data_IF_810092864800
#
_entry.id   IF_810092864800
#
_cell.length_a   1.000
_cell.length_b   1.000
_cell.length_c   1.000
_cell.angle_alpha   90.00
_cell.angle_beta   90.00
_cell.angle_gamma   90.00
#
_symmetry.space_group_name_H-M   'P 1'
#
loop_
_entity.id
_entity.type
_entity.pdbx_description
1 polymer ?
#
# COMPACT_ATOMS: atom_id res chain seq x y z
N UNK A 1 7.61 46.65 0.59
CA UNK A 1 6.75 46.29 1.33
C UNK A 1 5.12 45.30 1.61
N UNK A 2 4.29 45.79 0.64
CA UNK A 2 2.99 45.40 0.39
C UNK A 2 3.66 44.06 -0.46
N UNK A 3 4.03 44.08 -1.52
CA UNK A 3 4.48 42.57 -2.05
C UNK A 3 5.28 41.73 -1.77
N UNK A 4 5.73 41.87 -0.60
CA UNK A 4 6.34 41.03 -0.15
C UNK A 4 5.35 40.43 1.01
N UNK A 5 4.60 40.83 1.81
CA UNK A 5 2.98 40.48 2.36
C UNK A 5 2.46 39.41 1.15
N UNK A 6 2.15 39.80 -0.53
CA UNK A 6 1.10 38.95 -0.93
C UNK A 6 1.99 38.04 -1.37
N UNK A 7 3.75 37.79 -1.76
CA UNK A 7 4.62 36.55 -2.28
C UNK A 7 4.21 35.56 -1.00
N UNK A 8 4.37 36.17 0.45
CA UNK A 8 4.28 34.98 0.96
C UNK A 8 2.82 34.29 1.88
N UNK A 9 1.79 35.23 1.50
CA UNK A 9 0.70 34.59 1.42
C UNK A 9 0.58 33.33 0.37
N UNK A 10 1.12 34.02 -0.94
CA UNK A 10 0.53 33.03 -1.91
C UNK A 10 1.92 31.58 -1.58
N UNK A 11 2.64 31.82 -1.24
CA UNK A 11 4.07 30.69 -0.72
C UNK A 11 3.48 30.05 0.10
N UNK A 12 2.60 30.95 1.08
CA UNK A 12 2.16 29.59 2.33
C UNK A 12 0.44 29.33 2.06
N UNK A 13 -0.48 29.95 1.05
CA UNK A 13 -1.33 28.86 0.63
C UNK A 13 -1.17 27.90 -0.27
N UNK A 14 0.25 28.01 -1.09
CA UNK A 14 0.54 26.99 -2.21
C UNK A 14 1.26 25.85 -1.22
N UNK A 15 1.98 26.39 -0.33
CA UNK A 15 2.43 25.58 0.39
C UNK A 15 1.43 24.77 1.57
N UNK A 16 0.69 24.69 1.95
CA UNK A 16 -0.63 24.91 2.40
C UNK A 16 -1.44 23.84 1.68
N UNK A 17 -1.90 24.21 0.76
CA UNK A 17 -2.57 23.04 -0.25
C UNK A 17 -1.57 21.87 -0.72
N UNK A 18 -0.16 22.21 -0.92
CA UNK A 18 0.70 21.00 -1.38
C UNK A 18 0.78 19.97 -0.16
N UNK A 19 0.72 20.73 1.04
CA UNK A 19 1.08 19.75 2.04
C UNK A 19 -0.48 19.67 2.84
N UNK A 20 -1.36 19.86 3.11
CA UNK A 20 -2.63 19.62 3.24
C UNK A 20 -3.75 19.39 2.84
N UNK A 21 -3.18 19.54 1.42
CA UNK A 21 -4.64 19.50 0.44
C UNK A 21 -6.04 20.24 0.95
N UNK A 22 -5.90 21.02 1.39
CA UNK A 22 -7.14 22.17 2.06
C UNK A 22 -8.30 22.42 1.45
N UNK A 23 -8.13 22.22 -0.01
CA UNK A 23 -9.01 22.34 -1.46
C UNK A 23 -9.53 21.05 -1.91
N UNK A 24 -8.99 19.77 -1.29
CA UNK A 24 -10.09 18.68 -1.61
C UNK A 24 -11.17 18.42 -1.73
N UNK A 25 -12.18 18.34 -1.81
CA UNK A 25 -13.54 17.81 -1.90
C UNK A 25 -13.35 16.81 -0.59
N UNK A 26 -14.33 17.22 -0.33
CA UNK A 26 -14.65 16.03 1.34
C UNK A 26 -15.73 14.69 0.82
N UNK A 27 -15.67 13.55 1.29
CA UNK A 27 -16.94 12.98 0.96
C UNK A 27 -17.50 13.00 2.98
N UNK A 28 -18.96 12.59 2.01
CA UNK A 28 -20.41 12.57 3.48
C UNK A 28 -20.21 10.61 3.49
N UNK A 29 -19.01 10.11 3.10
CA UNK A 29 -19.20 8.59 3.26
C UNK A 29 -17.83 8.07 4.75
N UNK A 30 -18.14 6.94 4.87
CA UNK A 30 -17.43 6.47 5.99
C UNK A 30 -16.36 5.56 5.22
N UNK A 31 -14.95 5.07 5.97
CA UNK A 31 -14.19 4.47 5.53
C UNK A 31 -13.68 4.20 6.80
N UNK A 32 -13.55 2.74 6.71
CA UNK A 32 -12.48 1.95 7.18
C UNK A 32 -11.32 1.10 6.88
N UNK A 33 -10.57 0.46 7.61
CA UNK A 33 -9.54 0.29 6.71
C UNK A 33 -8.29 -1.05 7.57
N UNK A 34 -8.36 -2.12 7.14
CA UNK A 34 -7.15 -2.85 8.19
C UNK A 34 -6.05 -3.62 7.03
N UNK A 35 -4.50 -3.04 6.87
CA UNK A 35 -4.10 -3.17 5.72
C UNK A 35 -2.52 -3.51 6.51
N UNK A 36 -1.82 -4.95 5.97
CA UNK A 36 -0.70 -4.88 6.49
C UNK A 36 0.17 -5.31 5.25
N UNK A 37 1.95 -5.27 5.64
CA UNK A 37 2.88 -5.29 4.09
C UNK A 37 3.15 -7.00 4.79
N UNK A 38 3.59 -7.46 3.75
CA UNK A 38 4.46 -8.59 3.66
C UNK A 38 5.76 -8.62 3.33
N UNK A 39 6.80 -9.41 3.60
CA UNK A 39 8.02 -9.10 3.53
C UNK A 39 8.62 -10.36 3.05
N UNK A 40 9.07 -11.08 1.66
CA UNK A 40 9.87 -11.91 1.54
C UNK A 40 10.83 -12.29 1.74
N UNK A 41 11.73 -13.13 2.38
CA UNK A 41 13.46 -13.38 2.73
C UNK A 41 14.11 -14.48 1.23
N UNK A 42 14.87 -14.65 0.15
CA UNK A 42 15.05 -14.94 -0.38
C UNK A 42 15.75 -16.31 -0.36
N UNK A 43 16.00 -17.42 -0.28
CA UNK A 43 16.18 -18.56 0.04
C UNK A 43 17.62 -18.49 -0.24
N UNK A 44 18.10 -17.76 -1.86
CA UNK A 44 19.49 -17.21 -2.00
C UNK A 44 19.88 -16.72 -1.13
N UNK A 45 19.37 -15.45 -0.14
CA UNK A 45 20.44 -15.16 0.40
C UNK A 45 20.55 -15.44 2.01
N UNK A 46 19.63 -16.29 2.67
CA UNK A 46 19.72 -17.37 3.89
C UNK A 46 21.13 -17.58 3.33
N UNK A 47 21.13 -18.71 2.08
CA UNK A 47 21.87 -19.93 2.12
C UNK A 47 23.17 -18.76 2.13
N UNK A 48 23.03 -18.01 1.30
CA UNK A 48 24.32 -17.22 1.83
C UNK A 48 24.65 -16.27 3.27
N UNK A 49 23.78 -16.18 3.49
CA UNK A 49 24.59 -16.05 4.98
C UNK A 49 25.05 -17.25 6.01
N UNK A 50 24.02 -18.13 5.35
CA UNK A 50 24.38 -19.71 6.54
C UNK A 50 25.63 -19.82 5.95
N UNK A 51 25.93 -20.22 4.76
CA UNK A 51 27.45 -20.79 3.99
C UNK A 51 28.82 -19.22 4.96
N UNK A 52 28.50 -18.12 4.81
CA UNK A 52 29.24 -17.38 5.14
C UNK A 52 29.48 -17.19 6.84
N UNK A 53 28.33 -17.53 7.78
CA UNK A 53 29.12 -17.76 8.53
C UNK A 53 28.76 -19.15 9.31
N UNK A 54 29.42 -20.11 8.06
CA UNK A 54 29.95 -21.46 8.35
C UNK A 54 31.20 -21.45 8.59
N UNK A 55 31.54 -20.98 7.18
CA UNK A 55 32.80 -19.80 6.93
C UNK A 55 33.63 -19.51 7.90
N UNK A 56 32.68 -18.32 8.94
CA UNK A 56 33.10 -17.45 10.00
C UNK A 56 33.80 -18.18 11.54
N UNK A 57 32.48 -19.06 11.56
CA UNK A 57 32.49 -20.04 12.81
C UNK A 57 33.02 -21.67 12.85
N UNK A 58 32.19 -21.80 11.60
CA UNK A 58 33.22 -23.40 11.34
C UNK A 58 31.65 -23.69 11.11
N UNK A 59 31.91 -25.83 11.03
CA UNK A 59 31.03 -26.41 10.95
C UNK A 59 29.49 -26.42 12.02
N UNK A 60 29.97 -26.13 13.15
CA UNK A 60 28.81 -26.29 14.48
C UNK A 60 27.93 -24.78 14.45
N UNK A 61 28.36 -24.16 13.49
CA UNK A 61 27.73 -22.77 13.17
C UNK A 61 26.04 -22.91 13.20
N UNK A 62 25.10 -23.07 13.96
CA UNK A 62 23.66 -23.02 12.92
C UNK A 62 22.90 -21.74 12.90
N UNK A 63 22.25 -21.49 11.59
CA UNK A 63 21.74 -20.04 11.34
C UNK A 63 20.46 -20.75 11.23
N UNK A 64 19.57 -19.34 11.74
CA UNK A 64 17.88 -19.64 12.08
C UNK A 64 17.49 -18.39 11.66
N UNK A 65 16.30 -18.37 10.23
CA UNK A 65 15.75 -17.39 10.14
C UNK A 65 14.16 -17.19 10.77
N UNK A 66 14.27 -15.92 12.11
CA UNK A 66 12.95 -16.18 12.40
C UNK A 66 12.35 -14.86 11.85
N UNK A 67 11.10 -15.59 11.10
CA UNK A 67 9.78 -15.24 10.42
C UNK A 67 9.12 -14.06 11.01
N UNK A 68 9.42 -14.10 13.00
CA UNK A 68 8.43 -13.14 12.96
C UNK A 68 8.94 -11.95 13.30
N UNK A 69 10.39 -11.62 14.04
CA UNK A 69 10.93 -11.14 13.72
C UNK A 69 11.95 -10.08 12.48
N UNK A 70 11.75 -11.13 11.41
CA UNK A 70 12.87 -10.95 10.25
C UNK A 70 13.93 -10.81 10.51
N UNK A 71 14.52 -11.50 11.34
CA UNK A 71 16.14 -11.73 11.56
C UNK A 71 16.64 -13.02 11.40
N UNK A 72 18.07 -12.77 11.00
CA UNK A 72 18.53 -14.07 11.19
C UNK A 72 19.83 -14.21 12.10
N UNK A 73 19.75 -15.36 12.62
CA UNK A 73 20.43 -15.37 14.06
C UNK A 73 21.18 -16.46 13.68
N UNK A 74 22.74 -17.12 14.68
CA UNK A 74 23.99 -17.70 14.42
C UNK A 74 24.03 -18.08 15.81
N UNK A 75 24.06 -19.13 15.97
CA UNK A 75 24.10 -19.67 17.05
C UNK A 75 25.59 -20.94 17.33
N UNK A 76 26.27 -21.09 18.43
CA UNK A 76 27.21 -22.21 18.26
C UNK A 76 26.81 -22.87 19.99
N UNK A 77 26.85 -24.14 19.98
CA UNK A 77 26.29 -24.78 21.46
C UNK A 77 25.48 -24.11 22.05
N UNK A 78 23.91 -23.55 21.43
CA UNK A 78 22.82 -22.62 21.63
C UNK A 78 23.21 -21.27 22.07
N UNK A 79 24.53 -20.66 22.10
CA UNK A 79 25.20 -19.74 21.99
C UNK A 79 24.73 -18.65 20.79
N UNK A 80 24.15 -17.71 21.13
CA UNK A 80 23.84 -16.65 19.90
C UNK A 80 25.48 -15.83 20.23
N UNK A 81 25.86 -15.74 18.82
CA UNK A 81 27.29 -14.89 18.01
C UNK A 81 26.88 -14.28 16.84
N UNK A 82 25.82 -14.38 16.20
CA UNK A 82 25.44 -13.25 15.11
C UNK A 82 23.92 -13.03 15.04
N UNK A 83 24.03 -11.54 15.20
CA UNK A 83 21.93 -11.27 15.08
C UNK A 83 22.21 -9.88 14.43
N UNK A 84 21.59 -10.42 13.01
CA UNK A 84 21.22 -9.27 11.67
C UNK A 84 19.72 -8.75 11.08
N UNK A 85 19.67 -8.02 10.56
CA UNK A 85 17.99 -7.98 10.33
C UNK A 85 18.56 -8.94 8.68
N UNK A 86 16.82 -9.99 8.79
CA UNK A 86 17.33 -10.77 7.11
C UNK A 86 16.68 -9.80 5.75
N UNK A 87 17.76 -9.94 4.92
CA UNK A 87 17.57 -9.28 3.55
C UNK A 87 16.44 -9.64 3.30
N UNK A 88 15.05 -8.65 3.63
CA UNK A 88 13.72 -9.10 2.98
C UNK A 88 13.36 -7.98 2.07
N UNK A 89 12.48 -8.36 0.99
CA UNK A 89 12.41 -7.56 0.14
C UNK A 89 10.62 -7.52 -0.07
N UNK A 90 10.14 -6.22 0.22
CA UNK A 90 8.36 -5.82 -0.45
C UNK A 90 8.33 -7.18 -1.55
N UNK A 91 7.13 -7.99 -0.66
CA UNK A 91 6.36 -8.64 -1.41
C UNK A 91 5.11 -7.95 -1.90
N UNK A 92 4.28 -7.78 -0.90
CA UNK A 92 3.17 -6.86 -1.42
C UNK A 92 2.19 -6.29 -0.48
N UNK A 93 1.78 -5.77 -0.31
CA UNK A 93 0.16 -4.83 0.96
C UNK A 93 -1.10 -5.94 0.61
N UNK A 94 -1.73 -6.40 1.39
CA UNK A 94 -2.68 -6.98 2.04
C UNK A 94 -3.63 -6.14 2.87
N UNK A 95 -4.87 -6.49 2.38
CA UNK A 95 -5.73 -5.54 3.92
C UNK A 95 -6.97 -6.18 2.82
N UNK A 96 -8.22 -4.50 3.67
CA UNK A 96 -9.32 -4.76 3.16
C UNK A 96 -9.70 -3.11 3.09
N UNK A 97 -10.59 -2.69 2.06
CA UNK A 97 -11.39 -1.54 2.95
C UNK A 97 -12.67 -1.93 3.11
N UNK A 98 -13.85 -0.84 3.83
CA UNK A 98 -14.94 -0.66 3.93
C UNK A 98 -15.28 0.28 3.85
N UNK A 99 -15.94 0.53 2.89
CA UNK A 99 -16.54 1.99 2.42
C UNK A 99 -17.71 1.81 2.00
N UNK A 100 -18.92 3.54 2.56
CA UNK A 100 -19.97 3.21 2.59
C UNK A 100 -20.61 4.16 3.48
N UNK A 101 -21.96 4.07 3.54
CA UNK A 101 -22.99 4.74 4.75
C UNK A 101 -23.21 3.68 5.59
N UNK A 102 -23.69 3.79 7.18
CA UNK A 102 -23.49 2.92 7.71
C UNK A 102 -24.90 2.09 7.93
N UNK A 103 -25.08 0.96 7.67
CA UNK A 103 -25.66 -0.20 6.94
C UNK A 103 -25.41 -0.86 5.16
N UNK A 104 -24.70 0.07 4.92
CA UNK A 104 -24.57 0.02 3.26
C UNK A 104 -23.57 0.16 3.01
N UNK A 105 -22.19 -0.89 3.07
CA UNK A 105 -21.04 -0.55 2.99
C UNK A 105 -20.29 -1.37 2.33
N UNK A 106 -19.92 -1.36 0.97
CA UNK A 106 -18.81 -2.38 0.34
C UNK A 106 -17.74 -2.86 1.11
N UNK A 107 -17.51 -3.79 0.71
CA UNK A 107 -15.69 -4.18 1.50
C UNK A 107 -15.07 -4.62 0.02
N UNK A 108 -14.05 -4.74 0.34
CA UNK A 108 -12.86 -4.76 -1.02
C UNK A 108 -11.41 -5.25 -0.21
N UNK A 109 -11.37 -6.51 -0.25
CA UNK A 109 -10.36 -7.43 0.16
C UNK A 109 -9.21 -7.15 -1.19
N UNK A 110 -8.58 -6.67 -0.58
CA UNK A 110 -7.02 -6.91 -2.03
C UNK A 110 -5.73 -7.70 -1.01
N UNK A 111 -5.01 -7.89 -2.40
CA UNK A 111 -3.64 -8.41 -2.15
C UNK A 111 -2.98 -7.85 -3.50
N UNK A 112 -1.93 -6.87 -3.38
CA UNK A 112 -1.06 -6.11 -4.31
C UNK A 112 0.23 -6.62 -4.11
N UNK A 113 1.11 -7.26 -4.98
CA UNK A 113 2.14 -7.06 -5.03
C UNK A 113 2.52 -6.07 -6.39
N UNK A 114 3.28 -5.04 -6.14
CA UNK A 114 3.68 -3.68 -7.62
C UNK A 114 4.54 -4.37 -8.57
N UNK A 115 5.47 -5.53 -8.13
CA UNK A 115 5.89 -6.11 -9.30
C UNK A 115 5.16 -7.01 -9.79
N UNK A 116 4.02 -7.22 -9.62
CA UNK A 116 3.58 -8.68 -10.10
C UNK A 116 2.10 -8.35 -9.76
N UNK A 117 1.42 -7.33 -10.41
CA UNK A 117 0.09 -6.77 -9.80
C UNK A 117 -0.70 -8.10 -10.64
N UNK A 118 -2.04 -8.70 -9.97
CA UNK A 118 -3.07 -9.87 -10.15
C UNK A 118 -3.56 -9.36 -11.78
N UNK A 119 -4.07 -10.55 -12.41
CA UNK A 119 -4.07 -10.75 -13.64
C UNK A 119 -5.98 -10.57 -13.72
N UNK A 120 -5.73 -9.98 -15.16
CA UNK A 120 -7.45 -9.80 -15.66
C UNK A 120 -8.38 -10.94 -14.82
N UNK A 121 -9.29 -10.47 -14.56
CA UNK A 121 -10.58 -11.41 -13.75
C UNK A 121 -10.04 -12.36 -13.14
N UNK A 122 -9.34 -12.30 -12.56
CA UNK A 122 -8.91 -12.67 -11.42
C UNK A 122 -9.58 -12.81 -9.81
N UNK A 123 -10.11 -14.17 -9.73
CA UNK A 123 -11.86 -14.44 -9.18
C UNK A 123 -10.83 -15.03 -7.67
N UNK A 124 -10.79 -14.42 -6.61
CA UNK A 124 -10.20 -15.00 -5.13
C UNK A 124 -9.04 -14.87 -4.77
N UNK A 125 -8.18 -16.10 -3.78
CA UNK A 125 -7.12 -15.86 -3.94
C UNK A 125 -6.34 -14.17 -3.34
N UNK A 126 -6.96 -13.85 -2.75
CA UNK A 126 -6.64 -12.42 -1.67
C UNK A 126 -6.57 -12.26 -0.46
N UNK A 127 -6.55 -13.93 -0.25
CA UNK A 127 -5.91 -14.06 1.19
C UNK A 127 -6.90 -13.70 2.73
N UNK A 128 -7.97 -14.15 1.92
CA UNK A 128 -9.06 -13.65 3.03
C UNK A 128 -9.17 -14.49 4.30
N UNK A 129 -9.24 -15.88 4.36
CA UNK A 129 -8.22 -16.43 5.28
C UNK A 129 -7.57 -16.10 6.03
N UNK A 130 -6.57 -15.58 5.75
CA UNK A 130 -5.02 -15.03 6.17
C UNK A 130 -6.14 -13.91 6.75
N UNK A 131 -6.57 -12.93 6.10
CA UNK A 131 -7.12 -11.36 6.76
C UNK A 131 -7.76 -11.99 8.02
N UNK A 132 -9.50 -13.13 7.87
CA UNK A 132 -9.45 -13.01 8.97
C UNK A 132 -8.99 -13.82 10.35
N UNK A 133 -7.93 -14.59 9.85
CA UNK A 133 -6.80 -14.80 10.77
C UNK A 133 -6.29 -13.93 11.87
N UNK A 134 -5.31 -12.61 11.10
CA UNK A 134 -4.65 -11.67 10.85
C UNK A 134 -5.74 -10.58 12.42
N UNK A 135 -6.67 -10.79 12.00
CA UNK A 135 -7.25 -9.49 12.07
C UNK A 135 -8.36 -9.96 12.94
N UNK A 136 -8.96 -11.25 12.99
CA UNK A 136 -10.12 -11.91 13.86
C UNK A 136 -9.99 -11.69 15.52
N UNK A 137 -8.73 -11.04 16.30
CA UNK A 137 -8.92 -10.96 17.26
C UNK A 137 -9.09 -9.58 17.56
N UNK A 138 -8.56 -8.17 16.60
CA UNK A 138 -8.89 -7.18 16.91
C UNK A 138 -10.10 -6.52 16.59
N UNK A 139 -10.73 -7.07 15.43
CA UNK A 139 -11.99 -6.84 14.55
C UNK A 139 -13.22 -7.04 14.65
N UNK A 140 -14.22 -6.93 15.14
CA UNK A 140 -15.51 -7.14 15.53
C UNK A 140 -15.76 -8.32 13.86
N UNK A 141 -16.84 -9.28 14.24
CA UNK A 141 -16.78 -10.33 12.77
C UNK A 141 -17.44 -9.87 12.15
N UNK A 142 -18.46 -8.85 12.23
CA UNK A 142 -19.51 -7.93 11.12
C UNK A 142 -18.48 -7.58 10.00
N UNK A 143 -17.02 -7.11 10.47
CA UNK A 143 -16.28 -6.21 9.60
C UNK A 143 -15.23 -7.27 8.82
N UNK A 144 -15.64 -8.47 8.66
CA UNK A 144 -14.40 -9.77 8.59
C UNK A 144 -15.14 -10.87 8.00
N UNK A 145 -16.38 -10.19 7.38
CA UNK A 145 -17.93 -11.24 7.38
C UNK A 145 -18.28 -10.83 5.63
N UNK A 146 -17.07 -11.62 4.51
CA UNK A 146 -16.59 -11.63 3.31
C UNK A 146 -16.07 -12.74 2.73
N UNK A 147 -16.17 -13.09 1.32
CA UNK A 147 -15.15 -14.04 0.85
C UNK A 147 -14.51 -13.94 -0.51
N UNK A 148 -13.55 -14.68 -0.55
CA UNK A 148 -12.79 -14.38 -1.83
C UNK A 148 -13.46 -14.12 -3.00
N UNK A 149 -14.89 -15.02 -3.42
CA UNK A 149 -15.76 -14.81 -4.06
C UNK A 149 -16.99 -13.91 -4.22
N UNK A 150 -16.76 -12.93 -3.56
CA UNK A 150 -17.03 -11.88 -3.03
C UNK A 150 -16.85 -10.97 -4.23
N UNK A 151 -15.51 -11.00 -4.21
CA UNK A 151 -14.45 -9.77 -5.29
C UNK A 151 -13.97 -10.46 -6.66
N UNK A 152 -13.86 -9.68 -7.47
CA UNK A 152 -13.31 -10.01 -8.53
C UNK A 152 -12.46 -8.68 -9.15
N UNK A 153 -11.13 -8.82 -8.79
CA UNK A 153 -10.16 -8.01 -10.06
C UNK A 153 -10.32 -7.94 -11.29
N UNK A 154 -10.23 -7.05 -11.67
CA UNK A 154 -10.13 -6.40 -12.81
C UNK A 154 -9.44 -5.67 -13.62
N UNK A 155 -9.18 -4.84 -14.14
CA UNK A 155 -8.17 -4.07 -15.06
C UNK A 155 -7.16 -3.67 -13.67
N UNK A 156 -5.62 -4.07 -13.88
CA UNK A 156 -4.71 -3.92 -13.34
C UNK A 156 -3.96 -2.78 -14.26
N UNK A 157 -3.26 -1.61 -13.72
CA UNK A 157 -2.65 -0.72 -14.27
C UNK A 157 -1.26 -0.49 -13.71
N UNK A 158 -0.01 -0.22 -13.93
CA UNK A 158 1.13 -0.42 -13.26
C UNK A 158 1.37 1.29 -13.37
N UNK A 159 2.10 2.08 -12.32
CA UNK A 159 2.92 3.28 -12.82
C UNK A 159 4.48 2.97 -11.94
N UNK A 160 5.20 3.14 -13.39
CA UNK A 160 6.63 3.11 -13.47
C UNK A 160 7.14 5.05 -12.92
N UNK A 161 8.32 4.92 -12.08
CA UNK A 161 9.09 6.04 -11.95
C UNK A 161 9.25 7.21 -12.91
N UNK A 162 9.03 6.35 -14.32
CA UNK A 162 9.71 7.05 -15.53
C UNK A 162 7.99 7.93 -15.94
N UNK A 163 6.86 7.33 -15.68
CA UNK A 163 5.92 7.98 -15.56
C UNK A 163 5.54 8.96 -15.16
N UNK A 164 6.40 9.73 -14.18
CA UNK A 164 5.91 10.51 -12.72
C UNK A 164 7.11 12.27 -14.03
N UNK A 165 7.74 11.33 -14.90
CA UNK A 165 8.35 12.31 -15.25
C UNK A 165 9.88 12.77 -14.38
N UNK A 166 10.08 14.39 -14.45
CA UNK A 166 11.26 15.18 -13.27
C UNK A 166 10.73 14.77 -11.85
N UNK A 167 9.93 15.57 -11.65
CA UNK A 167 9.46 15.33 -10.04
C UNK A 167 8.91 13.61 -9.47
N UNK A 168 9.59 12.54 -9.99
CA UNK A 168 9.24 11.43 -9.98
C UNK A 168 10.28 11.31 -9.12
N UNK A 169 11.72 11.41 -9.92
CA UNK A 169 12.52 11.56 -9.25
C UNK A 169 12.89 11.65 -8.46
N UNK A 170 12.21 13.00 -7.94
CA UNK A 170 12.81 13.78 -6.44
C UNK A 170 11.97 12.79 -5.39
N UNK A 171 10.60 12.19 -5.76
CA UNK A 171 9.76 11.86 -4.66
C UNK A 171 10.61 10.18 -4.51
N UNK A 172 11.22 9.88 -5.32
CA UNK A 172 12.11 8.16 -5.06
C UNK A 172 10.73 7.13 -5.21
N UNK A 173 9.91 7.06 -5.74
CA UNK A 173 8.92 6.20 -6.21
C UNK A 173 9.58 5.23 -7.37
N UNK A 174 9.56 3.63 -6.45
CA UNK A 174 10.11 2.28 -7.34
C UNK A 174 8.97 2.03 -8.54
N UNK A 175 8.00 1.55 -7.96
CA UNK A 175 6.61 0.79 -9.05
C UNK A 175 5.41 0.90 -8.03
N UNK A 176 4.29 1.23 -8.78
CA UNK A 176 3.00 1.20 -8.08
C UNK A 176 2.00 0.39 -9.09
N UNK A 177 1.23 -0.28 -8.62
CA UNK A 177 -0.22 -0.78 -9.16
C UNK A 177 -1.30 -0.38 -8.59
N UNK A 178 -2.33 -0.52 -9.52
CA UNK A 178 -3.75 0.15 -9.12
C UNK A 178 -4.62 -0.77 -9.84
N UNK A 179 -5.40 -1.69 -9.00
CA UNK A 179 -5.99 -2.52 -9.84
C UNK A 179 -7.57 -2.66 -9.15
N UNK A 180 -8.60 -2.32 -10.09
CA UNK A 180 -9.83 -2.31 -9.80
C UNK A 180 -10.13 -3.57 -9.43
N UNK A 181 -11.30 -3.44 -8.36
CA UNK A 181 -12.30 -4.30 -7.60
C UNK A 181 -13.96 -4.75 -7.97
N UNK A 182 -14.42 -5.10 -8.16
CA UNK A 182 -15.47 -5.64 -7.76
C UNK A 182 -15.97 -6.06 -6.58
N UNK A 183 -16.91 -5.41 -5.84
CA UNK A 183 -17.32 -6.40 -4.56
C UNK A 183 -18.38 -6.81 -5.38
N UNK A 184 -19.18 -7.69 -5.03
CA UNK A 184 -20.46 -8.66 -5.44
C UNK A 184 -21.52 -9.06 -4.23
N UNK A 185 -21.27 -7.93 -2.76
CA UNK A 185 -21.61 -8.57 -1.67
C UNK A 185 -23.24 -7.74 -1.23
N UNK A 186 -22.80 -7.49 0.10
CA UNK A 186 -24.42 -6.70 0.53
C UNK A 186 -24.74 -5.26 -0.37
N UNK A 187 -23.90 -4.78 -0.38
CA UNK A 187 -23.55 -3.38 -0.97
C UNK A 187 -22.91 -3.42 -2.28
N UNK A 188 -23.53 -3.41 -3.79
CA UNK A 188 -21.99 -4.24 -4.65
C UNK A 188 -21.60 -2.17 -4.84
N UNK A 189 -20.40 -2.65 -5.62
CA UNK A 189 -19.40 -1.32 -5.96
C UNK A 189 -18.15 -1.72 -6.20
N UNK A 190 -17.33 -0.87 -7.28
CA UNK A 190 -15.55 -0.63 -7.04
C UNK A 190 -15.04 0.06 -6.52
N UNK A 191 -13.69 -0.26 -6.74
CA UNK A 191 -12.54 0.34 -6.10
C UNK A 191 -11.51 0.71 -6.62
N UNK A 192 -11.26 1.71 -6.81
CA UNK A 192 -9.80 1.51 -7.59
C UNK A 192 -8.60 1.24 -6.40
N UNK A 193 -7.66 0.14 -6.05
CA UNK A 193 -6.90 0.28 -4.98
C UNK A 193 -5.70 -0.05 -6.23
N UNK A 194 -4.72 1.47 -5.31
CA UNK A 194 -3.47 1.50 -5.48
C UNK A 194 -2.41 1.19 -4.38
N UNK A 195 -1.37 0.66 -4.45
CA UNK A 195 -0.22 0.12 -3.60
C UNK A 195 0.95 0.38 -4.39
N UNK A 196 1.36 1.61 -3.83
CA UNK A 196 3.05 2.36 -4.32
C UNK A 196 3.79 2.32 -3.27
N UNK A 197 5.03 2.07 -3.73
CA UNK A 197 6.31 1.44 -3.10
C UNK A 197 7.14 2.62 -3.11
N UNK A 198 7.92 3.65 -2.41
CA UNK A 198 8.73 4.80 -2.32
C UNK A 198 9.89 4.38 -1.38
N UNK A 199 10.89 4.86 -1.73
CA UNK A 199 12.49 4.75 -1.23
C UNK A 199 12.62 6.37 -0.15
N UNK A 200 11.44 6.91 -0.08
CA UNK A 200 11.70 8.49 0.55
C UNK A 200 12.11 8.26 1.77
N UNK A 201 12.46 9.55 2.25
CA UNK A 201 12.59 10.20 3.57
C UNK A 201 11.41 10.46 4.52
N UNK A 202 11.49 10.88 5.53
CA UNK A 202 10.83 11.38 6.31
C UNK A 202 10.17 12.82 6.03
N UNK A 203 10.58 13.46 5.22
CA UNK A 203 10.42 14.49 4.65
C UNK A 203 9.20 14.62 3.80
N UNK A 204 9.03 13.17 2.99
CA UNK A 204 7.84 12.77 2.35
C UNK A 204 6.44 12.70 3.15
N UNK A 205 6.78 12.41 4.50
CA UNK A 205 5.25 12.57 4.81
C UNK A 205 3.98 13.27 5.06
N UNK A 206 4.54 15.24 5.14
CA UNK A 206 3.75 15.91 5.01
C UNK A 206 2.31 16.12 3.25
N UNK A 207 3.25 15.13 2.38
CA UNK A 207 2.98 15.22 1.08
C UNK A 207 2.57 14.19 1.08
N UNK A 208 2.38 13.06 1.75
CA UNK A 208 1.86 12.21 1.37
C UNK A 208 0.17 11.78 0.75
N UNK A 209 -0.59 12.55 1.35
CA UNK A 209 -1.52 12.48 0.96
C UNK A 209 -1.88 12.97 -0.63
N UNK A 210 -1.26 14.43 -1.14
CA UNK A 210 -1.53 15.06 -2.04
C UNK A 210 -0.65 14.15 -3.26
N UNK A 211 0.08 13.55 -2.83
CA UNK A 211 0.97 12.24 -4.07
C UNK A 211 -0.16 11.52 -4.01
N UNK A 212 -0.75 10.60 -2.82
CA UNK A 212 -1.61 9.70 -3.13
C UNK A 212 -2.98 10.25 -4.17
N UNK A 213 -3.64 11.21 -3.74
CA UNK A 213 -4.61 11.88 -4.62
C UNK A 213 -4.00 11.91 -6.11
N UNK A 214 -2.57 12.16 -6.03
CA UNK A 214 -2.74 12.46 -7.22
C UNK A 214 -2.27 10.94 -8.41
N UNK A 215 -1.67 10.14 -7.96
CA UNK A 215 -1.20 8.90 -8.35
C UNK A 215 -2.89 8.34 -8.62
N UNK A 216 -3.70 8.05 -7.36
CA UNK A 216 -5.05 7.88 -7.81
C UNK A 216 -5.60 8.33 -9.01
N UNK A 217 -5.19 10.07 -9.19
CA UNK A 217 -5.88 10.42 -10.18
C UNK A 217 -5.39 10.21 -11.71
N UNK A 218 -4.05 9.73 -11.80
CA UNK A 218 -3.59 9.29 -12.59
C UNK A 218 -3.78 7.62 -13.01
N UNK A 219 -3.90 7.14 -11.91
CA UNK A 219 -4.68 5.67 -12.44
C UNK A 219 -5.97 5.22 -13.07
N UNK A 220 -6.38 6.46 -12.30
CA UNK A 220 -8.66 6.77 -12.89
C UNK A 220 -8.28 6.90 -14.20
N UNK A 221 -7.77 7.88 -15.14
CA UNK A 221 -6.98 8.16 -16.24
C UNK A 221 -6.39 7.08 -17.23
N UNK A 222 -5.70 6.33 -16.53
CA UNK A 222 -5.03 5.35 -17.18
C UNK A 222 -6.23 4.43 -17.36
N UNK A 223 -6.82 3.87 -16.52
CA UNK A 223 -8.80 2.83 -16.41
C UNK A 223 -9.08 3.02 -17.43
N UNK A 224 -9.66 4.70 -17.36
CA UNK A 224 -10.34 4.98 -18.34
C UNK A 224 -10.00 4.80 -19.86
N UNK A 225 -8.91 4.83 -19.84
CA UNK A 225 -8.48 4.18 -21.34
C UNK A 225 -8.12 2.78 -22.26
N UNK A 226 -8.41 2.14 -20.77
CA UNK A 226 -8.43 0.79 -21.40
C UNK A 226 -10.02 0.10 -21.53
N UNK A 227 -11.03 0.43 -22.31
CA UNK A 227 -11.78 0.54 -22.38
C UNK A 227 -13.00 -0.08 -21.39
N UNK A 228 -12.71 1.21 -20.14
CA UNK A 228 -13.60 1.01 -19.30
C UNK A 228 -14.72 2.41 -19.20
N UNK A 229 -15.88 2.00 -19.38
CA UNK A 229 -17.38 3.18 -19.62
C UNK A 229 -17.18 4.25 -18.38
N UNK A 230 -17.46 3.66 -16.99
CA UNK A 230 -17.39 4.08 -15.97
C UNK A 230 -16.90 4.07 -14.94
N UNK A 231 -16.11 5.22 -14.29
CA UNK A 231 -15.32 4.70 -13.14
C UNK A 231 -15.26 4.20 -12.15
N UNK A 232 -14.42 3.94 -11.26
CA UNK A 232 -14.64 3.40 -10.64
C UNK A 232 -15.89 4.06 -9.30
N UNK A 233 -16.03 3.95 -8.55
CA UNK A 233 -17.03 3.99 -7.43
C UNK A 233 -16.31 4.77 -6.12
N UNK A 234 -15.43 4.76 -5.94
CA UNK A 234 -14.05 4.30 -4.74
C UNK A 234 -12.54 4.41 -5.23
N UNK A 235 -12.15 4.67 -4.36
CA UNK A 235 -10.28 5.06 -5.15
C UNK A 235 -9.58 4.47 -3.73
N UNK A 236 -8.75 3.78 -3.26
CA UNK A 236 -7.53 3.90 -2.45
C UNK A 236 -6.41 3.99 -2.89
N UNK A 237 -5.62 4.58 -2.63
CA UNK A 237 -3.88 4.28 -2.17
C UNK A 237 -3.52 4.30 -1.00
N UNK A 238 -2.55 3.46 -0.95
CA UNK A 238 -1.55 2.64 -0.11
C UNK A 238 -0.18 2.80 -0.63
N UNK A 239 0.40 3.76 0.40
CA UNK A 239 1.94 3.93 0.02
C UNK A 239 2.68 3.66 1.19
N UNK A 240 3.69 2.70 0.48
CA UNK A 240 4.36 2.13 1.24
C UNK A 240 5.74 2.84 1.30
N UNK A 241 6.31 3.43 2.22
CA UNK A 241 7.76 3.86 2.63
C UNK A 241 8.95 2.91 3.10
N UNK A 242 9.91 3.02 2.15
CA UNK A 242 10.81 1.98 2.70
C UNK A 242 10.75 0.58 3.59
N UNK A 243 10.17 0.04 2.51
CA UNK A 243 9.39 -1.36 3.43
C UNK A 243 10.76 -2.59 3.28
N UNK A 244 11.48 -2.31 2.78
CA UNK A 244 13.01 -3.14 3.20
C UNK A 244 13.95 -2.49 4.43
N UNK A 245 13.51 -1.47 4.70
CA UNK A 245 14.83 -0.72 6.08
C UNK A 245 13.88 -1.34 7.15
N UNK A 246 14.52 -2.10 7.89
CA UNK A 246 14.15 -2.52 9.76
C UNK A 246 13.91 -1.30 10.18
N UNK A 247 12.84 -1.26 11.30
CA UNK A 247 12.66 -0.74 12.26
C UNK A 247 11.95 0.94 12.34
N UNK A 248 11.04 1.12 11.16
CA UNK A 248 10.61 2.53 10.99
C UNK A 248 8.66 1.73 11.12
N UNK A 249 8.55 2.58 12.70
CA UNK A 249 6.99 2.61 13.15
C UNK A 249 5.81 2.82 12.06
N UNK A 250 5.80 3.24 10.77
CA UNK A 250 5.10 3.86 10.41
C UNK A 250 5.77 4.10 8.74
N UNK A 251 5.52 2.63 8.29
CA UNK A 251 5.94 2.35 6.81
C UNK A 251 4.59 2.69 5.83
N UNK A 252 3.55 3.06 6.31
CA UNK A 252 2.34 2.15 5.75
C UNK A 252 1.59 3.46 5.33
N UNK A 253 1.20 4.32 4.84
CA UNK A 253 0.20 5.40 4.86
C UNK A 253 -1.12 4.80 3.61
N UNK A 254 -2.40 5.10 3.72
CA UNK A 254 -3.53 4.74 3.49
C UNK A 254 -4.57 6.11 3.94
N UNK A 255 -5.02 6.43 2.41
CA UNK A 255 -6.05 7.42 1.60
C UNK A 255 -7.18 7.05 0.75
N UNK A 256 -8.51 7.21 1.40
CA UNK A 256 -9.73 6.97 0.53
C UNK A 256 -10.31 7.83 0.08
N UNK A 257 -10.78 7.54 -1.08
CA UNK A 257 -11.41 8.87 -1.62
C UNK A 257 -12.71 7.97 -2.19
N UNK A 258 -13.97 9.10 -2.37
CA UNK A 258 -14.83 9.00 -3.50
C UNK A 258 -14.87 9.33 -4.45
N UNK A 259 -15.41 8.61 -5.83
CA UNK A 259 -14.54 9.16 -6.91
C UNK A 259 -16.11 9.18 -7.50
N UNK A 260 -16.35 10.78 -7.84
CA UNK A 260 -16.76 12.02 -8.29
C UNK A 260 -17.88 11.40 -9.94
N UNK A 261 -19.20 11.50 -10.24
CA UNK A 261 -19.15 11.45 -11.95
C UNK A 261 -17.94 12.02 -12.42
N UNK A 262 -17.61 13.46 -12.56
CA UNK A 262 -16.46 14.27 -13.07
C UNK A 262 -14.84 13.93 -13.00
N UNK A 263 -15.15 12.34 -12.10
CA UNK A 263 -13.28 11.92 -11.98
C UNK A 263 -12.74 12.91 -11.25
N UNK A 264 -13.35 13.71 -10.11
CA UNK A 264 -12.96 14.15 -8.92
C UNK A 264 -12.96 13.42 -7.73
N UNK A 265 -11.54 13.68 -7.29
CA UNK A 265 -11.50 12.87 -5.50
C UNK A 265 -11.79 13.60 -4.98
N UNK A 266 -13.00 12.90 -3.99
CA UNK A 266 -13.53 13.15 -2.50
C UNK A 266 -12.73 12.44 -1.22
N UNK A 267 -12.15 12.92 -0.60
CA UNK A 267 -11.40 12.96 0.59
C UNK A 267 -12.15 12.40 1.47
N UNK A 268 -12.00 10.76 2.08
CA UNK A 268 -13.24 10.43 2.86
C UNK A 268 -12.00 10.98 4.28
N UNK A 269 -12.66 10.93 5.51
CA UNK A 269 -12.18 10.73 6.86
C UNK A 269 -12.24 9.60 7.80
#
# INVERSE_FOLDING_TARGET
>A
MRWLIVIAIVVAVAAGEFIFDLWAPRSELHQMHAITTTLSVQTADYNAFAAEMEKKYGPNAVTILDLQSSRMTTKIDGKLVEDRPAPSRFSDARGFFLVGKEGAASTFPFEIDPAKPPEFGQQGGLGVGYLKNRWGKRLAAKYLDFDDRDVVTDTCVTISSSDFGWPGQFLFLRNGAFCVQFWKGSSPGSMLIGVVVADGDPWMRPFTRRLCRWLTSKAIGRVAATDREVPPDYAACVLVDRPDRPGVSEKLQSYVYEVRRDATLAVMN
#
